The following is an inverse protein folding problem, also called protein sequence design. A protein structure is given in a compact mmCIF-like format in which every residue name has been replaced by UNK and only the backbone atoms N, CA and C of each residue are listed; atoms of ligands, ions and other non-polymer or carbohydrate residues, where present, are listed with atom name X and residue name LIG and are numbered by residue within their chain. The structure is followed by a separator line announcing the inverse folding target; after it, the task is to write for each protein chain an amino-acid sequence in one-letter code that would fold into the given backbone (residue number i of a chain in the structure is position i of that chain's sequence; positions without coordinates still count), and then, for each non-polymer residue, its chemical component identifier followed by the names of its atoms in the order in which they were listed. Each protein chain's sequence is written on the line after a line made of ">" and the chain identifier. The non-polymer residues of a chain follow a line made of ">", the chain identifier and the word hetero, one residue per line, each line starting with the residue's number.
data_IF_548359859785
#
_entry.id   IF_548359859785
#
_cell.length_a   1.000
_cell.length_b   1.000
_cell.length_c   1.000
_cell.angle_alpha   90.00
_cell.angle_beta   90.00
_cell.angle_gamma   90.00
#
_symmetry.space_group_name_H-M   'P 1'
#
loop_
_entity.id
_entity.type
_entity.pdbx_description
1 polymer ?
#
# COMPACT_ATOMS: atom_id res chain seq x y z
N UNK A 1 38.00 0.52 -2.39
CA UNK A 1 39.26 0.73 -2.42
C UNK A 1 38.26 1.04 -0.67
N UNK A 2 38.23 0.31 0.12
CA UNK A 2 39.08 -0.25 1.80
C UNK A 2 39.43 1.27 2.59
N UNK A 3 38.47 1.52 3.75
CA UNK A 3 38.22 0.57 4.92
C UNK A 3 38.19 1.38 6.09
N UNK A 4 37.17 1.32 6.49
CA UNK A 4 36.92 0.56 7.81
C UNK A 4 36.97 1.01 9.41
N UNK A 5 36.06 1.00 10.13
CA UNK A 5 35.92 1.06 11.48
C UNK A 5 36.78 1.07 12.88
N UNK A 6 36.92 1.81 13.54
CA UNK A 6 37.86 1.71 14.90
C UNK A 6 37.35 2.74 15.64
N UNK A 7 37.04 3.03 16.49
CA UNK A 7 36.13 2.36 17.92
C UNK A 7 37.09 3.87 19.19
N UNK A 8 35.98 3.75 19.68
CA UNK A 8 36.18 4.91 21.15
C UNK A 8 37.08 3.67 22.05
N UNK A 9 38.44 3.93 21.86
CA UNK A 9 39.52 3.11 22.52
C UNK A 9 39.20 3.45 24.04
N UNK A 10 38.64 2.41 24.50
CA UNK A 10 38.57 2.83 26.44
C UNK A 10 40.24 2.69 26.59
N UNK A 11 41.16 3.18 27.29
CA UNK A 11 42.62 3.30 27.91
C UNK A 11 42.13 1.31 28.10
N UNK A 12 42.96 0.18 27.76
CA UNK A 12 43.39 -0.80 28.11
C UNK A 12 43.58 -1.12 29.58
N UNK A 13 43.17 -2.04 30.17
CA UNK A 13 42.41 -2.25 31.69
C UNK A 13 43.59 -2.18 32.36
N UNK A 14 44.78 -2.71 31.78
CA UNK A 14 46.14 -3.34 31.88
C UNK A 14 46.70 -1.68 32.29
N UNK A 15 46.68 -0.98 31.47
CA UNK A 15 47.05 0.30 31.76
C UNK A 15 46.46 1.38 33.06
N UNK A 16 44.93 0.98 33.34
CA UNK A 16 44.46 1.74 34.39
C UNK A 16 45.00 1.04 35.94
N UNK A 17 45.42 -0.11 35.48
CA UNK A 17 45.52 -1.17 36.80
C UNK A 17 47.12 -0.80 37.14
N UNK A 18 47.74 -0.65 36.26
CA UNK A 18 49.28 0.08 36.81
C UNK A 18 49.13 1.42 37.46
N UNK A 19 48.46 2.34 36.42
CA UNK A 19 48.46 3.43 37.19
C UNK A 19 47.76 3.29 38.69
N UNK A 20 46.66 2.97 38.80
CA UNK A 20 46.35 2.07 40.46
C UNK A 20 47.56 1.62 41.39
N UNK A 21 48.27 1.12 40.82
CA UNK A 21 49.12 0.44 41.39
C UNK A 21 50.08 1.12 41.52
N UNK A 22 50.54 2.37 40.78
CA UNK A 22 51.56 3.00 40.89
C UNK A 22 50.80 4.29 41.94
N UNK A 23 49.75 4.65 42.12
CA UNK A 23 48.99 5.26 42.76
C UNK A 23 48.81 4.77 43.99
N UNK A 24 48.81 3.70 44.34
CA UNK A 24 47.86 2.93 45.84
C UNK A 24 48.85 2.15 46.36
N UNK A 25 50.58 2.07 46.09
CA UNK A 25 51.51 0.57 46.77
C UNK A 25 51.04 -0.24 47.68
N UNK A 26 50.60 0.04 48.66
CA UNK A 26 49.73 -0.67 49.76
C UNK A 26 48.36 -1.34 49.42
N UNK A 27 47.56 -1.14 48.53
CA UNK A 27 46.31 -1.45 48.06
C UNK A 27 46.86 -2.76 47.43
N UNK A 28 46.09 -4.22 47.95
CA UNK A 28 46.55 -5.51 46.73
C UNK A 28 45.41 -5.30 46.06
N UNK A 29 45.70 -5.13 44.79
CA UNK A 29 44.94 -5.23 43.28
C UNK A 29 43.53 -6.06 43.47
N UNK A 30 44.43 -7.54 43.58
CA UNK A 30 43.71 -8.60 44.04
C UNK A 30 42.35 -8.49 44.72
N UNK A 31 42.54 -7.98 45.69
CA UNK A 31 41.02 -7.48 47.36
C UNK A 31 40.39 -6.46 46.52
N UNK A 32 41.05 -5.27 45.26
CA UNK A 32 39.93 -4.51 44.84
C UNK A 32 39.24 -5.18 43.42
N UNK A 33 39.88 -5.82 42.94
CA UNK A 33 39.22 -7.10 41.74
C UNK A 33 38.16 -7.75 42.68
N UNK A 34 38.34 -8.27 43.62
CA UNK A 34 37.29 -9.04 44.45
C UNK A 34 36.06 -7.96 44.45
N UNK A 35 36.50 -7.09 45.53
CA UNK A 35 35.24 -6.64 45.83
C UNK A 35 35.04 -5.85 44.38
N UNK A 36 35.03 -5.08 44.11
CA UNK A 36 34.45 -4.72 42.61
C UNK A 36 34.02 -5.85 41.62
N UNK A 37 34.70 -7.11 41.98
CA UNK A 37 33.18 -8.18 41.31
C UNK A 37 32.38 -8.37 42.02
N UNK A 38 32.58 -8.36 43.69
CA UNK A 38 31.46 -8.59 44.43
C UNK A 38 30.53 -8.21 44.42
N UNK A 39 30.73 -6.42 44.18
CA UNK A 39 30.02 -5.36 44.11
C UNK A 39 29.04 -5.62 42.48
N UNK A 40 29.94 -5.38 41.68
CA UNK A 40 29.08 -5.85 39.99
C UNK A 40 28.09 -7.09 40.12
N UNK A 41 28.88 -8.51 40.54
CA UNK A 41 27.96 -9.23 41.52
C UNK A 41 26.61 -9.29 42.42
N UNK A 42 26.39 -7.95 43.03
CA UNK A 42 25.54 -8.00 43.45
C UNK A 42 24.20 -6.92 42.71
N UNK A 43 24.86 -6.11 41.90
CA UNK A 43 24.32 -5.51 41.25
C UNK A 43 23.55 -6.18 39.77
N UNK A 44 24.52 -7.33 39.60
CA UNK A 44 23.36 -8.27 38.97
C UNK A 44 22.37 -9.12 39.04
N UNK A 45 22.62 -9.44 40.47
CA UNK A 45 21.49 -9.93 41.40
C UNK A 45 20.50 -9.27 41.60
N UNK A 46 20.45 -7.83 42.05
CA UNK A 46 19.05 -6.98 42.31
C UNK A 46 17.80 -6.99 41.49
N UNK A 47 17.55 -7.28 40.57
CA UNK A 47 16.59 -7.14 39.97
C UNK A 47 15.67 -8.22 40.32
N UNK A 48 14.86 -7.50 40.93
CA UNK A 48 13.26 -7.98 41.37
C UNK A 48 13.05 -9.25 40.38
N UNK A 49 12.25 -9.57 41.51
CA UNK A 49 11.00 -11.12 39.88
C UNK A 49 10.52 -9.90 39.21
N UNK A 50 9.95 -9.38 39.15
CA UNK A 50 9.08 -8.12 38.62
C UNK A 50 10.16 -7.88 37.23
N UNK A 51 11.18 -7.37 37.65
CA UNK A 51 12.09 -6.69 36.79
C UNK A 51 12.63 -7.97 35.63
N UNK A 52 12.64 -9.02 36.51
CA UNK A 52 13.17 -10.06 35.45
C UNK A 52 11.81 -10.50 34.63
N UNK A 53 10.83 -10.60 35.53
CA UNK A 53 9.32 -11.15 34.38
C UNK A 53 9.35 -9.61 33.10
N UNK A 54 9.43 -8.62 33.53
CA UNK A 54 9.43 -7.58 32.33
C UNK A 54 10.41 -7.55 31.72
N UNK A 55 11.31 -8.01 31.80
CA UNK A 55 12.85 -8.58 30.83
C UNK A 55 12.58 -9.05 30.12
N UNK A 56 11.70 -10.41 30.33
CA UNK A 56 11.38 -11.75 29.14
C UNK A 56 10.32 -11.06 28.71
N UNK A 57 9.33 -9.87 29.03
CA UNK A 57 8.31 -9.64 28.23
C UNK A 57 8.78 -8.77 27.21
N UNK A 58 9.32 -7.89 27.67
CA UNK A 58 10.32 -7.40 26.36
C UNK A 58 11.04 -7.77 25.30
N UNK A 59 11.82 -8.86 25.65
CA UNK A 59 12.40 -9.86 24.97
C UNK A 59 11.58 -10.64 24.10
N UNK A 60 10.53 -10.99 24.45
CA UNK A 60 9.64 -11.79 23.77
C UNK A 60 9.11 -10.84 22.93
N UNK A 61 8.22 -9.49 23.12
CA UNK A 61 8.12 -8.50 22.66
C UNK A 61 8.93 -8.21 21.31
N UNK A 62 10.24 -8.06 21.70
CA UNK A 62 11.46 -7.71 20.64
C UNK A 62 11.34 -8.88 19.40
N UNK A 63 11.34 -10.28 20.16
CA UNK A 63 11.35 -11.36 19.07
C UNK A 63 10.41 -11.18 18.49
N UNK A 64 9.12 -11.27 18.59
CA UNK A 64 7.74 -10.94 17.79
C UNK A 64 7.72 -9.60 16.72
N UNK A 65 8.77 -8.55 17.32
CA UNK A 65 8.80 -7.55 16.45
C UNK A 65 9.95 -8.41 15.10
N UNK A 66 10.79 -8.86 15.69
CA UNK A 66 11.65 -9.25 14.87
C UNK A 66 11.32 -10.16 13.45
N UNK A 67 10.55 -11.07 14.20
CA UNK A 67 9.84 -12.34 12.91
C UNK A 67 8.49 -11.76 12.30
N UNK A 68 8.20 -10.67 12.47
CA UNK A 68 7.28 -9.76 11.86
C UNK A 68 8.39 -8.82 10.79
N UNK A 69 9.18 -8.44 11.12
CA UNK A 69 10.11 -7.12 10.55
C UNK A 69 10.50 -8.55 9.09
N UNK A 70 11.13 -10.08 9.34
CA UNK A 70 10.96 -10.53 8.14
C UNK A 70 9.92 -10.99 7.42
N UNK A 71 9.02 -11.51 8.25
CA UNK A 71 7.89 -11.86 7.36
C UNK A 71 7.50 -10.66 6.28
N UNK A 72 7.55 -9.57 6.68
CA UNK A 72 7.04 -8.34 5.85
C UNK A 72 8.49 -8.10 5.08
N UNK A 73 9.74 -7.99 5.18
CA UNK A 73 10.53 -8.14 4.28
C UNK A 73 10.62 -9.49 3.46
N UNK A 74 10.03 -10.86 3.34
CA UNK A 74 9.99 -11.73 2.64
C UNK A 74 8.93 -11.61 1.79
N UNK A 75 7.61 -10.38 2.19
CA UNK A 75 6.20 -10.32 1.09
C UNK A 75 6.98 -9.41 -0.42
N UNK A 76 8.39 -9.18 -0.41
CA UNK A 76 8.57 -8.74 -1.68
C UNK A 76 8.00 -7.49 -2.25
N UNK A 77 7.49 -6.39 -0.96
CA UNK A 77 6.57 -5.20 -1.73
C UNK A 77 7.84 -4.53 -2.38
N UNK A 78 8.36 -4.37 -2.84
CA UNK A 78 9.37 -3.73 -3.65
C UNK A 78 8.89 -4.09 -5.20
N UNK A 79 8.82 -5.87 -5.33
CA UNK A 79 8.81 -6.19 -6.60
C UNK A 79 7.00 -6.00 -6.75
N UNK A 80 6.38 -5.89 -5.98
CA UNK A 80 4.66 -6.14 -5.96
C UNK A 80 4.73 -4.17 -6.49
N UNK A 81 5.64 -3.31 -6.02
CA UNK A 81 5.31 -2.08 -6.32
C UNK A 81 5.85 -1.30 -7.72
N UNK A 82 6.99 -2.17 -7.43
CA UNK A 82 7.78 -1.86 -9.22
C UNK A 82 7.68 -2.39 -10.11
N UNK A 83 6.26 -3.42 -10.30
CA UNK A 83 6.34 -3.69 -11.28
C UNK A 83 5.18 -4.30 -11.46
N UNK A 84 4.23 -5.32 -10.75
CA UNK A 84 2.91 -5.62 -10.77
C UNK A 84 1.68 -4.44 -10.90
N UNK A 85 2.17 -3.56 -9.64
CA UNK A 85 0.56 -2.56 -9.66
C UNK A 85 0.53 -1.43 -10.75
N UNK A 86 1.52 -1.24 -11.22
CA UNK A 86 2.40 -0.51 -12.51
C UNK A 86 1.51 -0.87 -13.50
N UNK A 87 1.87 -2.30 -14.04
CA UNK A 87 1.55 -2.86 -15.11
C UNK A 87 -0.06 -3.58 -15.11
N UNK A 88 -0.76 -4.06 -14.22
CA UNK A 88 -2.14 -3.99 -13.88
C UNK A 88 -2.83 -2.34 -13.99
N UNK A 89 -2.46 -1.47 -13.57
CA UNK A 89 -2.58 0.28 -13.74
C UNK A 89 -2.69 0.16 -15.12
N UNK A 90 -1.53 0.12 -16.12
CA UNK A 90 -1.75 0.39 -17.67
C UNK A 90 -2.67 -0.65 -18.79
N UNK A 91 -2.33 -1.82 -17.55
CA UNK A 91 -3.28 -3.21 -18.65
C UNK A 91 -5.11 -2.58 -18.30
N UNK A 92 -5.26 -2.16 -17.40
CA UNK A 92 -7.24 -1.47 -16.84
C UNK A 92 -7.19 -0.26 -17.89
N UNK A 93 -6.06 0.63 -18.09
CA UNK A 93 -5.78 1.91 -19.09
C UNK A 93 -6.46 0.99 -20.41
N UNK A 94 -5.32 0.63 -20.68
CA UNK A 94 -5.26 0.02 -21.72
C UNK A 94 -6.78 -0.81 -22.37
N UNK A 95 -7.16 -1.18 -21.34
CA UNK A 95 -8.81 -2.13 -22.12
C UNK A 95 -9.53 -0.77 -21.50
N UNK A 96 -9.73 0.23 -21.07
CA UNK A 96 -10.81 1.74 -20.82
C UNK A 96 -10.70 1.99 -22.08
N UNK A 97 -9.33 2.18 -22.75
CA UNK A 97 -9.14 2.63 -24.17
C UNK A 97 -9.62 1.62 -25.08
N UNK A 98 -9.35 0.70 -25.21
CA UNK A 98 -9.84 -0.22 -26.59
C UNK A 98 -11.41 -0.50 -26.43
N UNK A 99 -11.69 -0.45 -25.06
CA UNK A 99 -13.68 -0.58 -24.86
C UNK A 99 -14.04 0.64 -25.90
N UNK A 100 -13.56 1.48 -24.94
CA UNK A 100 -13.86 2.62 -25.77
C UNK A 100 -13.94 3.51 -27.49
N UNK A 101 -13.26 2.97 -28.04
CA UNK A 101 -12.50 3.02 -29.72
C UNK A 101 -13.47 1.62 -29.99
N UNK A 102 -13.80 0.43 -29.44
CA UNK A 102 -14.43 -0.83 -30.13
C UNK A 102 -15.97 -0.01 -30.09
N UNK A 103 -16.54 0.30 -28.96
CA UNK A 103 -17.76 0.99 -28.85
C UNK A 103 -18.26 2.24 -29.78
N UNK A 104 -16.99 3.57 -29.91
CA UNK A 104 -16.94 4.30 -31.69
C UNK A 104 -17.43 3.60 -32.64
N UNK A 105 -16.14 2.06 -32.73
CA UNK A 105 -16.72 1.56 -34.00
C UNK A 105 -17.63 0.69 -34.35
N UNK A 106 -18.78 0.81 -33.26
CA UNK A 106 -19.78 0.17 -33.13
C UNK A 106 -20.27 1.11 -33.78
N UNK A 107 -20.99 2.22 -32.59
CA UNK A 107 -21.95 3.38 -33.34
C UNK A 107 -21.56 3.75 -34.85
N UNK A 108 -19.94 3.91 -35.33
CA UNK A 108 -20.27 4.61 -36.41
C UNK A 108 -20.86 3.24 -37.80
N UNK A 109 -20.62 2.31 -36.98
CA UNK A 109 -21.02 1.11 -38.06
C UNK A 109 -23.14 1.17 -38.09
N UNK A 110 -23.15 1.62 -36.74
CA UNK A 110 -24.66 1.58 -36.78
C UNK A 110 -25.10 3.09 -37.40
N UNK A 111 -24.57 4.16 -37.61
CA UNK A 111 -24.96 5.43 -38.11
C UNK A 111 -24.85 5.24 -39.65
N UNK A 112 -23.59 3.89 -40.15
CA UNK A 112 -23.87 3.92 -41.69
C UNK A 112 -25.14 2.54 -41.86
N UNK A 113 -25.62 1.88 -40.84
CA UNK A 113 -26.56 1.13 -41.49
C UNK A 113 -28.29 2.01 -41.21
N UNK A 114 -28.10 2.82 -40.47
CA UNK A 114 -29.04 4.27 -40.74
C UNK A 114 -28.96 4.55 -41.89
N UNK A 115 -28.29 4.80 -42.71
CA UNK A 115 -28.22 5.86 -43.71
C UNK A 115 -28.55 4.41 -44.84
N UNK A 116 -27.66 3.32 -44.70
CA UNK A 116 -28.57 2.37 -45.80
C UNK A 116 -30.10 1.83 -45.66
N UNK A 117 -30.67 2.54 -43.93
CA UNK A 117 -32.19 2.22 -43.95
C UNK A 117 -32.38 3.12 -44.61
N UNK A 118 -32.57 3.86 -45.43
CA UNK A 118 -33.02 5.19 -46.38
C UNK A 118 -33.03 4.87 -47.44
N UNK A 119 -32.55 3.57 -48.23
CA UNK A 119 -32.56 2.97 -49.56
C UNK A 119 -33.40 2.08 -49.86
N UNK A 120 -33.76 1.26 -48.56
CA UNK A 120 -34.65 0.44 -48.44
C UNK A 120 -36.17 0.78 -48.61
N UNK A 121 -37.11 -0.72 -48.33
CA UNK A 121 -38.40 -0.43 -48.10
C UNK A 121 -38.44 -0.07 -47.54
N UNK A 122 -40.23 0.74 -46.71
CA UNK A 122 -40.38 1.75 -45.36
C UNK A 122 -40.17 0.41 -44.36
N UNK A 123 -40.52 -0.44 -44.64
CA UNK A 123 -41.14 -1.68 -43.51
C UNK A 123 -39.38 -2.42 -43.26
N UNK A 124 -38.29 -2.87 -44.00
CA UNK A 124 -36.97 -2.91 -43.78
C UNK A 124 -36.41 -1.60 -42.63
N UNK A 125 -36.54 -0.59 -43.44
CA UNK A 125 -36.29 0.58 -43.05
C UNK A 125 -36.73 1.10 -40.93
N UNK A 126 -37.91 0.67 -41.23
CA UNK A 126 -38.02 0.23 -39.22
C UNK A 126 -37.57 -0.56 -38.75
N UNK A 127 -37.69 -2.19 -39.32
CA UNK A 127 -36.73 -3.12 -38.77
C UNK A 127 -35.33 -2.35 -38.41
N UNK A 128 -34.62 -2.05 -38.98
CA UNK A 128 -33.13 -1.34 -39.36
C UNK A 128 -33.17 -0.08 -37.77
N UNK A 129 -33.89 0.63 -37.81
CA UNK A 129 -34.02 1.58 -37.12
C UNK A 129 -34.22 1.39 -35.81
N UNK A 130 -35.19 0.36 -35.01
CA UNK A 130 -35.30 -0.28 -34.05
C UNK A 130 -34.06 -1.05 -33.45
N UNK A 131 -33.28 -1.85 -34.65
CA UNK A 131 -32.62 -2.19 -34.11
C UNK A 131 -30.94 -1.47 -33.97
N UNK A 132 -31.16 -0.30 -34.59
CA UNK A 132 -29.68 0.74 -34.22
C UNK A 132 -29.90 1.28 -33.15
N UNK A 133 -31.51 1.26 -32.91
CA UNK A 133 -31.74 2.28 -31.39
C UNK A 133 -31.35 1.31 -30.23
N UNK A 134 -31.42 0.03 -30.63
CA UNK A 134 -31.50 -0.74 -29.09
C UNK A 134 -29.59 -0.90 -29.08
N UNK A 135 -28.79 -0.51 -30.08
CA UNK A 135 -27.49 -1.06 -29.86
C UNK A 135 -26.98 0.40 -29.32
N UNK A 136 -27.59 1.45 -29.62
CA UNK A 136 -27.24 3.12 -29.23
C UNK A 136 -27.50 2.64 -27.37
N UNK A 137 -29.30 2.51 -27.14
CA UNK A 137 -28.91 1.92 -25.44
C UNK A 137 -28.37 0.91 -25.09
N UNK A 138 -27.78 -0.28 -25.64
CA UNK A 138 -26.58 -1.04 -25.07
C UNK A 138 -25.51 -0.38 -24.47
N UNK A 139 -25.02 0.35 -25.75
CA UNK A 139 -23.76 1.13 -25.64
C UNK A 139 -23.64 2.07 -24.38
N UNK A 140 -24.59 3.01 -24.51
CA UNK A 140 -24.89 4.03 -23.08
C UNK A 140 -24.21 3.69 -22.26
N UNK A 141 -24.63 1.92 -21.44
CA UNK A 141 -23.78 1.63 -20.17
C UNK A 141 -22.35 1.51 -20.56
N UNK A 142 -21.60 1.68 -21.47
CA UNK A 142 -20.57 1.59 -21.42
C UNK A 142 -19.66 2.85 -20.34
N UNK A 143 -20.30 3.77 -20.25
CA UNK A 143 -19.38 5.27 -19.26
C UNK A 143 -19.44 4.26 -17.96
N UNK A 144 -20.67 3.63 -17.48
CA UNK A 144 -20.19 2.68 -16.20
C UNK A 144 -19.33 1.88 -16.06
N UNK A 145 -18.93 1.16 -17.22
CA UNK A 145 -18.12 0.18 -17.00
C UNK A 145 -16.26 0.57 -17.13
N UNK A 146 -15.85 2.21 -17.85
CA UNK A 146 -15.30 2.79 -17.48
C UNK A 146 -15.06 3.30 -16.11
N UNK A 147 -15.89 4.18 -15.53
CA UNK A 147 -16.06 4.79 -14.46
C UNK A 147 -15.90 3.87 -13.18
N UNK A 148 -16.33 2.72 -13.12
CA UNK A 148 -15.89 1.18 -12.21
C UNK A 148 -14.52 0.99 -12.37
N UNK A 149 -14.08 0.92 -13.50
CA UNK A 149 -13.02 0.28 -13.66
C UNK A 149 -11.78 1.44 -13.39
N UNK A 150 -11.76 2.65 -13.25
CA UNK A 150 -11.25 3.89 -13.00
C UNK A 150 -11.23 4.24 -11.17
N UNK A 151 -12.66 3.96 -11.09
CA UNK A 151 -13.09 3.31 -9.43
C UNK A 151 -11.42 2.18 -8.70
N UNK A 152 -11.67 1.16 -9.21
CA UNK A 152 -11.05 0.33 -8.93
C UNK A 152 -9.20 0.50 -9.21
N UNK A 153 -9.32 1.10 -10.35
CA UNK A 153 -7.40 1.67 -10.64
C UNK A 153 -7.19 2.43 -9.47
N UNK A 154 -8.26 3.74 -9.06
CA UNK A 154 -7.81 4.30 -7.56
C UNK A 154 -7.70 3.69 -6.19
N UNK A 155 -8.66 2.76 -6.09
CA UNK A 155 -8.37 2.16 -4.81
C UNK A 155 -7.22 1.16 -4.93
N UNK A 156 -6.67 0.11 -5.84
CA UNK A 156 -5.21 0.11 -5.98
C UNK A 156 -4.18 0.62 -5.47
N UNK A 157 -4.06 1.94 -6.51
CA UNK A 157 -3.43 2.70 -6.40
C UNK A 157 -3.42 3.08 -4.67
N UNK A 158 -4.46 3.31 -4.41
CA UNK A 158 -4.17 3.91 -2.95
C UNK A 158 -4.42 2.71 -1.72
N UNK A 159 -4.16 1.30 -1.85
CA UNK A 159 -3.55 0.46 -1.14
C UNK A 159 -2.15 0.16 -1.60
N UNK A 160 -1.88 0.13 -2.30
CA UNK A 160 -0.19 0.14 -2.89
C UNK A 160 0.45 1.58 -1.91
N UNK A 161 -0.39 2.61 -1.85
CA UNK A 161 0.91 3.71 -1.20
C UNK A 161 0.40 3.69 0.40
N UNK A 162 -0.28 2.77 0.78
CA UNK A 162 -0.61 2.24 2.20
C UNK A 162 0.45 1.41 2.56
N UNK A 163 0.88 0.30 1.62
CA UNK A 163 1.40 -1.23 1.99
C UNK A 163 2.83 -0.47 1.55
N UNK A 164 3.11 0.54 0.89
CA UNK A 164 5.23 0.88 0.58
C UNK A 164 5.14 1.76 2.36
N UNK A 165 3.99 3.03 2.91
CA UNK A 165 3.90 2.93 3.85
C UNK A 165 4.30 1.89 5.20
N UNK A 166 3.76 0.95 5.19
CA UNK A 166 3.93 -0.16 6.73
C UNK A 166 5.46 -0.30 5.81
N UNK A 167 5.90 -0.95 4.93
CA UNK A 167 6.82 -1.42 4.91
C UNK A 167 8.01 -0.78 5.21
N UNK A 168 8.39 0.72 4.59
CA UNK A 168 9.16 1.45 4.97
C UNK A 168 8.80 1.57 6.74
N UNK A 169 7.67 2.01 7.24
CA UNK A 169 7.85 1.85 8.85
C UNK A 169 8.77 0.72 9.57
N UNK A 170 8.36 -0.28 8.89
CA UNK A 170 8.80 -1.64 9.84
C UNK A 170 10.39 -2.10 8.97
N UNK A 171 10.49 -1.70 7.55
CA UNK A 171 11.95 -1.79 7.28
C UNK A 171 13.28 -0.89 7.68
N UNK A 172 12.85 0.16 8.18
CA UNK A 172 13.80 1.48 8.25
C UNK A 172 14.21 2.16 6.82
N UNK A 173 14.12 0.94 5.78
CA UNK A 173 14.70 1.82 4.02
C UNK A 173 13.51 2.66 3.05
N UNK A 174 13.88 3.71 3.68
CA UNK A 174 12.92 4.53 2.72
C UNK A 174 13.25 4.13 0.67
N UNK A 175 11.81 3.47 0.78
CA UNK A 175 11.64 3.42 -0.81
C UNK A 175 11.96 4.97 -1.20
N UNK A 176 12.59 4.80 -1.93
CA UNK A 176 12.78 6.02 -2.62
C UNK A 176 12.11 6.72 -4.20
N UNK A 177 10.85 5.68 -4.23
CA UNK A 177 9.75 5.82 -4.97
C UNK A 177 8.40 5.69 -4.43
N UNK A 178 7.94 6.88 -3.63
CA UNK A 178 6.82 7.21 -2.71
C UNK A 178 6.30 8.41 -4.15
N UNK A 179 5.52 7.28 -5.64
CA UNK A 179 4.63 7.76 -6.07
C UNK A 179 3.64 8.34 -5.49
N UNK A 180 3.63 9.73 -5.86
CA UNK A 180 2.43 10.88 -5.13
C UNK A 180 1.15 9.96 -5.60
N UNK A 181 0.59 9.91 -4.81
CA UNK A 181 -1.07 9.54 -4.49
C UNK A 181 -1.67 10.44 -5.45
N UNK A 182 -2.20 10.21 -6.59
CA UNK A 182 -3.34 11.34 -7.19
C UNK A 182 -4.31 11.93 -6.22
N UNK A 183 -4.85 13.03 -6.70
CA UNK A 183 -6.14 13.62 -5.82
C UNK A 183 -6.85 12.73 -6.00
N UNK A 184 -7.73 12.80 -4.71
CA UNK A 184 -9.50 12.13 -4.88
C UNK A 184 -9.99 12.40 -6.30
N UNK A 185 -10.09 11.70 -7.29
CA UNK A 185 -11.34 12.17 -8.39
C UNK A 185 -12.40 11.54 -7.77
N UNK A 186 -13.11 13.43 -7.92
CA UNK A 186 -14.72 13.10 -7.50
C UNK A 186 -15.03 12.79 -8.74
N UNK A 187 -15.63 11.31 -8.82
CA UNK A 187 -16.16 11.21 -9.98
C UNK A 187 -17.88 11.62 -9.50
N UNK A 188 -18.54 11.68 -10.16
CA UNK A 188 -20.21 11.95 -10.00
C UNK A 188 -20.62 10.41 -10.01
N UNK A 189 -21.37 10.12 -9.14
CA UNK A 189 -22.27 8.84 -8.70
C UNK A 189 -22.98 7.99 -10.11
N UNK A 190 -22.27 7.57 -10.56
CA UNK A 190 -22.36 6.90 -12.14
C UNK A 190 -23.85 5.55 -11.38
N UNK A 191 -24.55 4.63 -12.77
CA UNK A 191 -26.04 4.16 -12.29
C UNK A 191 -25.25 3.26 -11.39
N UNK A 192 -26.19 2.83 -10.25
CA UNK A 192 -26.12 2.29 -9.33
C UNK A 192 -26.46 0.58 -10.09
N UNK A 193 -25.58 -0.09 -9.44
CA UNK A 193 -25.44 -1.45 -9.29
C UNK A 193 -27.25 -2.01 -9.31
N UNK A 194 -27.84 -3.32 -9.93
CA UNK A 194 -29.40 -3.38 -10.02
C UNK A 194 -29.71 -3.61 -9.07
N UNK A 195 -28.91 -3.77 -7.25
CA UNK A 195 -29.84 -3.81 -6.01
C UNK A 195 -28.78 -2.39 -5.04
N UNK A 196 -28.54 -1.71 -5.71
CA UNK A 196 -28.01 -0.71 -5.02
C UNK A 196 -28.76 0.81 -5.87
N UNK A 197 -29.48 0.50 -6.65
CA UNK A 197 -30.26 1.51 -7.62
C UNK A 197 -31.33 2.06 -6.43
N UNK A 198 -31.53 3.36 -6.41
CA UNK A 198 -32.45 4.23 -6.47
C UNK A 198 -33.42 3.60 -7.18
N UNK A 199 -34.44 3.22 -6.72
CA UNK A 199 -35.83 3.28 -7.85
C UNK A 199 -35.98 4.63 -8.65
N UNK A 200 -36.80 4.49 -9.24
CA UNK A 200 -37.40 6.10 -9.88
C UNK A 200 -38.22 6.16 -9.16
N UNK A 201 -38.96 5.76 -8.46
CA UNK A 201 -40.19 5.82 -6.87
C UNK A 201 -39.44 6.59 -5.83
N UNK A 202 -37.84 6.50 -5.72
CA UNK A 202 -37.13 7.33 -4.71
C UNK A 202 -36.88 8.67 -5.46
N UNK A 203 -36.22 8.89 -6.52
CA UNK A 203 -36.04 9.79 -7.55
C UNK A 203 -37.33 11.05 -7.45
N UNK A 204 -38.43 10.20 -7.37
CA UNK A 204 -39.62 11.12 -7.57
C UNK A 204 -39.93 11.76 -6.37
N UNK A 205 -39.90 11.12 -5.25
CA UNK A 205 -39.88 11.61 -4.21
C UNK A 205 -39.06 12.93 -3.87
N UNK A 206 -37.72 12.62 -4.24
CA UNK A 206 -37.13 13.70 -3.96
C UNK A 206 -37.10 14.72 -4.45
N UNK A 207 -37.73 14.95 -6.16
CA UNK A 207 -38.24 15.79 -6.94
C UNK A 207 -39.91 16.45 -5.94
N UNK A 208 -40.41 15.60 -5.63
CA UNK A 208 -41.83 15.98 -5.15
C UNK A 208 -41.50 16.89 -3.69
N UNK A 209 -40.04 17.06 -3.44
CA UNK A 209 -39.81 17.40 -2.08
C UNK A 209 -39.45 19.46 -2.08
N UNK A 210 -38.90 19.38 -3.80
CA UNK A 210 -38.50 20.14 -3.61
C UNK A 210 -39.43 21.37 -4.55
N UNK A 211 -41.41 20.99 -4.63
CA UNK A 211 -42.39 21.92 -4.86
C UNK A 211 -42.47 22.09 -3.61
#
# INVERSE_FOLDING_TARGET
>A
MADGMMGAGGMPLQKRLDELRARYPAARPDLVADVVKAVLSTMRGDLTATETSLLGEVEELGRTIATAKAEISALQVSDINASHIPSATDELDAIVAHTAAATEAILETCETLDRVAGEVSAEMAQALQDATTRIYEACSFQDITGQRITKVVATLKTIDAKVALIVETFTGRRSSDVVSAPAPVVLENGPQLPGQAMDQSDIDKLLASFD
#
